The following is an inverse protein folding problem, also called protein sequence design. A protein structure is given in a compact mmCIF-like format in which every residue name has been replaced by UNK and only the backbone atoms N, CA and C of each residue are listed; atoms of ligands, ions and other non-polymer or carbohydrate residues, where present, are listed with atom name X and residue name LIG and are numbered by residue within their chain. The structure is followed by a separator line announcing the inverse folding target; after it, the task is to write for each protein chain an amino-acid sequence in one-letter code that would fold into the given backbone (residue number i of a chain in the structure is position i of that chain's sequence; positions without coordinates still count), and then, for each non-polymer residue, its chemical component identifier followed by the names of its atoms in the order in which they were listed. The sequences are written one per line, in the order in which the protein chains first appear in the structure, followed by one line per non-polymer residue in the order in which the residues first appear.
data_IF_258421806686
#
_entry.id   IF_258421806686
#
_cell.length_a   1.000
_cell.length_b   1.000
_cell.length_c   1.000
_cell.angle_alpha   90.00
_cell.angle_beta   90.00
_cell.angle_gamma   90.00
#
_symmetry.space_group_name_H-M   'P 1'
#
loop_
_entity.id
_entity.type
_entity.pdbx_description
1 polymer ?
#
# COMPACT_ATOMS: atom_id res chain seq x y z
N UNK A 1 -20.36 75.48 -28.86
CA UNK A 1 -19.79 75.69 -30.13
C UNK A 1 -19.20 74.57 -30.95
N UNK A 2 -19.98 74.62 -32.08
CA UNK A 2 -19.88 73.57 -33.28
C UNK A 2 -18.67 73.70 -33.78
N UNK A 3 -17.50 72.78 -34.10
CA UNK A 3 -17.32 72.35 -35.97
C UNK A 3 -17.41 71.14 -36.11
N UNK A 4 -18.02 70.56 -37.11
CA UNK A 4 -17.75 69.75 -38.06
C UNK A 4 -16.37 69.56 -38.32
N UNK A 5 -15.59 68.75 -39.34
CA UNK A 5 -15.28 68.65 -40.39
C UNK A 5 -15.34 67.04 -40.85
N UNK A 6 -15.40 66.93 -41.98
CA UNK A 6 -15.73 66.42 -42.89
C UNK A 6 -14.46 65.56 -43.95
N UNK A 7 -14.10 64.59 -43.75
CA UNK A 7 -12.59 64.11 -44.50
C UNK A 7 -12.98 62.87 -45.15
N UNK A 8 -12.73 62.79 -46.29
CA UNK A 8 -12.72 61.79 -47.42
C UNK A 8 -12.19 60.47 -47.51
N UNK A 9 -13.53 59.69 -48.38
CA UNK A 9 -12.91 58.67 -48.45
C UNK A 9 -11.79 58.31 -49.40
N UNK A 10 -11.04 57.80 -49.50
CA UNK A 10 -9.83 57.18 -50.86
C UNK A 10 -10.43 55.61 -50.65
N UNK A 11 -11.04 55.50 -51.76
CA UNK A 11 -10.90 53.67 -52.12
C UNK A 11 -9.44 53.29 -53.01
N UNK A 12 -8.46 52.60 -52.16
CA UNK A 12 -7.53 51.82 -52.83
C UNK A 12 -7.74 50.31 -52.95
N UNK A 13 -8.33 49.85 -53.94
CA UNK A 13 -8.38 48.37 -54.18
C UNK A 13 -6.68 47.58 -54.04
N UNK A 14 -6.66 46.86 -53.16
CA UNK A 14 -5.52 45.75 -53.19
C UNK A 14 -5.69 44.37 -54.18
N UNK A 15 -4.56 44.50 -55.10
CA UNK A 15 -4.24 43.40 -56.05
C UNK A 15 -4.21 42.17 -55.23
N UNK A 16 -4.85 41.17 -55.92
CA UNK A 16 -4.79 39.73 -55.44
C UNK A 16 -3.54 39.22 -56.31
N UNK A 17 -2.37 39.26 -54.80
CA UNK A 17 -1.36 38.32 -54.86
C UNK A 17 -1.90 36.49 -54.49
N UNK A 18 -1.71 35.97 -55.87
CA UNK A 18 -1.94 34.28 -55.63
C UNK A 18 -0.61 33.87 -54.88
N UNK A 19 -0.83 33.58 -53.22
CA UNK A 19 -0.03 33.42 -53.01
C UNK A 19 0.08 31.10 -53.12
N UNK A 20 1.03 30.86 -53.66
CA UNK A 20 0.96 29.36 -53.87
C UNK A 20 0.94 28.69 -52.54
N UNK A 21 0.18 27.75 -52.63
CA UNK A 21 0.53 26.78 -50.92
C UNK A 21 1.69 25.81 -51.14
N UNK A 22 2.41 25.95 -50.31
CA UNK A 22 3.53 24.45 -50.38
C UNK A 22 2.54 23.46 -50.22
N UNK A 23 3.43 22.37 -51.00
CA UNK A 23 2.53 20.89 -51.13
C UNK A 23 2.56 20.62 -49.15
N UNK A 24 2.44 19.96 -48.66
CA UNK A 24 2.40 19.37 -47.39
C UNK A 24 3.08 17.84 -48.13
N UNK A 25 4.36 17.59 -47.23
CA UNK A 25 4.53 16.40 -46.93
C UNK A 25 3.85 15.60 -46.39
N UNK A 26 3.81 14.32 -46.21
CA UNK A 26 2.57 13.37 -45.78
C UNK A 26 3.04 13.03 -44.52
N UNK A 27 2.16 13.21 -42.99
CA UNK A 27 2.85 13.36 -41.88
C UNK A 27 3.24 11.81 -41.51
N UNK A 28 4.09 11.19 -40.95
CA UNK A 28 3.93 9.38 -40.78
C UNK A 28 3.06 9.63 -39.81
N UNK A 29 2.43 8.38 -40.39
CA UNK A 29 1.00 7.82 -39.35
C UNK A 29 2.10 7.38 -38.05
N UNK A 30 1.14 7.97 -37.26
CA UNK A 30 0.97 7.91 -35.83
C UNK A 30 1.54 6.12 -35.06
N UNK A 31 1.68 5.83 -34.48
CA UNK A 31 2.22 4.22 -34.01
C UNK A 31 0.96 4.13 -33.46
N UNK A 32 0.64 2.44 -34.28
CA UNK A 32 -0.63 2.17 -33.35
C UNK A 32 -0.71 1.87 -32.03
N UNK A 33 -1.84 2.00 -30.85
CA UNK A 33 -1.53 1.56 -29.89
C UNK A 33 -0.86 0.18 -29.50
N UNK A 34 -0.04 -0.07 -28.97
CA UNK A 34 0.43 -1.55 -28.34
C UNK A 34 -0.70 -2.04 -27.29
N UNK A 35 -1.25 -3.00 -27.64
CA UNK A 35 -1.83 -3.77 -27.12
C UNK A 35 -1.39 -3.95 -25.50
N UNK A 36 -2.75 -3.88 -24.66
CA UNK A 36 -2.31 -4.01 -22.94
C UNK A 36 -1.44 -5.21 -22.91
N UNK A 37 0.00 -4.62 -22.50
CA UNK A 37 0.98 -5.71 -22.20
C UNK A 37 -0.02 -6.44 -20.96
N UNK A 38 -0.48 -7.61 -20.85
CA UNK A 38 -0.82 -8.75 -19.94
C UNK A 38 -0.06 -8.32 -18.81
N UNK A 39 -0.52 -8.26 -17.52
CA UNK A 39 0.57 -8.08 -16.26
C UNK A 39 0.81 -9.22 -16.00
N UNK A 40 2.04 -9.44 -15.53
CA UNK A 40 3.24 -10.56 -15.76
C UNK A 40 2.29 -11.58 -14.73
N UNK A 41 2.27 -13.21 -15.04
CA UNK A 41 1.97 -13.66 -14.05
C UNK A 41 2.17 -14.07 -12.28
N UNK A 42 1.51 -14.15 -11.44
CA UNK A 42 2.16 -13.84 -10.31
C UNK A 42 3.18 -14.81 -10.11
N UNK A 43 4.51 -14.34 -9.68
CA UNK A 43 5.49 -15.32 -9.36
C UNK A 43 4.76 -16.31 -8.52
N UNK A 44 5.79 -17.46 -8.75
CA UNK A 44 5.28 -18.63 -8.34
C UNK A 44 5.53 -18.77 -6.12
N UNK A 45 4.53 -18.90 -6.05
CA UNK A 45 4.31 -19.10 -4.43
C UNK A 45 5.64 -19.34 -3.45
N UNK A 46 6.61 -18.60 -3.15
CA UNK A 46 7.68 -19.32 -1.94
C UNK A 46 7.20 -20.25 -1.95
N UNK A 47 7.53 -21.59 -1.30
CA UNK A 47 7.46 -22.42 -0.39
C UNK A 47 7.09 -21.93 0.90
N UNK A 48 6.24 -22.38 1.63
CA UNK A 48 5.83 -22.34 3.19
C UNK A 48 6.49 -22.68 3.61
N UNK A 49 7.41 -21.85 4.41
CA UNK A 49 7.88 -22.38 5.87
C UNK A 49 7.62 -22.66 6.87
N UNK A 50 5.70 -22.89 6.98
CA UNK A 50 4.73 -23.41 8.32
C UNK A 50 3.44 -22.98 7.94
N UNK A 51 2.83 -23.99 7.84
CA UNK A 51 1.69 -24.72 7.16
C UNK A 51 0.22 -23.81 8.94
N UNK A 52 0.23 -22.83 8.64
CA UNK A 52 -0.93 -22.28 9.29
C UNK A 52 -1.65 -21.66 8.59
N UNK A 53 -2.49 -20.90 8.92
CA UNK A 53 -3.59 -20.18 8.16
C UNK A 53 -2.96 -19.19 7.68
N UNK A 54 -4.01 -19.37 6.48
CA UNK A 54 -3.16 -18.08 5.44
C UNK A 54 -4.21 -16.58 6.04
N UNK A 55 -4.18 -15.60 6.21
CA UNK A 55 -4.57 -14.39 6.41
C UNK A 55 -4.54 -13.28 4.47
N UNK A 56 -5.72 -13.36 3.89
CA UNK A 56 -5.81 -12.51 3.14
C UNK A 56 -6.00 -11.06 3.55
N UNK A 57 -5.35 -10.17 2.59
CA UNK A 57 -5.35 -8.65 3.37
C UNK A 57 -5.80 -7.73 1.65
N UNK A 58 -6.93 -7.07 1.61
CA UNK A 58 -7.25 -6.43 0.92
C UNK A 58 -7.18 -4.99 1.00
N UNK A 59 -6.39 -4.23 0.44
CA UNK A 59 -6.44 -2.79 0.23
C UNK A 59 -6.64 -2.13 -0.62
N UNK A 60 -6.52 -0.49 -0.31
CA UNK A 60 -6.30 0.15 -1.51
C UNK A 60 -5.69 0.19 -2.51
N UNK A 61 -4.46 -0.75 -2.47
CA UNK A 61 -3.19 -0.52 -3.76
C UNK A 61 -3.43 -2.06 -4.46
N UNK A 62 -4.03 -3.08 -3.52
CA UNK A 62 -4.08 -4.78 -4.21
C UNK A 62 -4.37 -5.14 -3.06
N UNK A 63 -4.26 -6.28 -2.94
CA UNK A 63 -4.26 -7.54 -2.05
C UNK A 63 -2.75 -8.37 -2.12
N UNK A 64 -2.73 -8.79 -0.51
CA UNK A 64 -1.58 -9.23 -0.60
C UNK A 64 -1.91 -10.64 0.61
N UNK A 65 -1.27 -11.46 0.98
CA UNK A 65 -1.54 -12.96 1.80
C UNK A 65 -0.45 -12.80 2.30
N UNK A 66 -0.41 -13.63 3.73
CA UNK A 66 0.56 -13.78 4.47
C UNK A 66 0.02 -14.94 5.23
N UNK A 67 1.14 -16.05 5.23
CA UNK A 67 0.70 -17.52 6.23
C UNK A 67 1.01 -16.59 7.52
N UNK A 68 0.83 -17.74 8.45
CA UNK A 68 0.95 -17.56 9.79
C UNK A 68 2.23 -18.80 10.68
N UNK A 69 2.58 -18.35 11.79
CA UNK A 69 3.52 -19.17 12.15
C UNK A 69 3.13 -19.82 13.68
N UNK A 70 1.94 -20.83 13.81
CA UNK A 70 1.14 -21.03 14.79
C UNK A 70 2.46 -22.03 15.96
N UNK A 71 3.22 -22.74 15.32
CA UNK A 71 4.12 -23.41 15.74
C UNK A 71 5.22 -22.84 16.64
N UNK A 72 5.49 -21.08 16.09
CA UNK A 72 6.71 -20.45 16.79
C UNK A 72 5.80 -19.36 17.73
N UNK A 73 4.73 -19.35 17.31
CA UNK A 73 3.48 -17.84 17.82
C UNK A 73 2.65 -18.04 18.21
N UNK A 74 2.06 -19.42 18.48
CA UNK A 74 0.58 -20.02 19.17
C UNK A 74 -0.25 -18.95 19.84
N UNK A 75 -0.37 -18.03 20.68
CA UNK A 75 -0.98 -17.32 20.97
C UNK A 75 -0.86 -16.02 20.06
N UNK A 76 0.37 -15.35 19.86
CA UNK A 76 0.01 -14.60 18.81
C UNK A 76 -1.08 -14.66 17.97
N UNK A 77 -0.61 -15.54 16.92
CA UNK A 77 -1.35 -16.07 15.85
C UNK A 77 -2.94 -16.25 16.15
N UNK A 78 -3.45 -17.02 17.08
CA UNK A 78 -4.49 -17.47 17.89
C UNK A 78 -5.24 -15.62 18.05
N UNK A 79 -4.71 -15.16 19.05
CA UNK A 79 -4.84 -13.53 19.02
C UNK A 79 -5.28 -12.85 17.84
N UNK A 80 -4.47 -12.59 17.16
CA UNK A 80 -4.77 -11.98 15.36
C UNK A 80 -5.74 -12.48 14.81
N UNK A 81 -5.90 -13.87 14.61
CA UNK A 81 -7.07 -14.63 13.83
C UNK A 81 -8.17 -14.23 14.51
N UNK A 82 -8.20 -13.85 15.88
CA UNK A 82 -9.84 -13.78 16.64
C UNK A 82 -10.24 -12.29 16.43
N UNK A 83 -9.10 -11.28 16.16
CA UNK A 83 -9.05 -9.73 15.78
C UNK A 83 -9.69 -10.01 14.06
N UNK A 84 -9.21 -10.92 13.10
CA UNK A 84 -9.27 -10.95 12.20
C UNK A 84 -10.94 -10.91 12.08
N UNK A 85 -11.38 -12.69 12.37
CA UNK A 85 -12.51 -13.22 12.84
C UNK A 85 -13.98 -11.96 13.29
N UNK A 86 -13.65 -11.39 13.99
CA UNK A 86 -14.19 -9.88 14.34
C UNK A 86 -14.40 -8.67 13.18
N UNK A 87 -13.39 -9.11 12.49
CA UNK A 87 -13.65 -7.73 11.33
C UNK A 87 -12.60 -6.57 11.75
N UNK A 88 -12.06 -6.62 13.22
CA UNK A 88 -11.39 -5.65 13.52
C UNK A 88 -10.15 -4.81 12.90
N UNK A 89 -10.13 -5.14 11.95
CA UNK A 89 -8.55 -4.55 10.60
C UNK A 89 -9.57 -3.97 9.86
N UNK A 90 -10.79 -3.97 9.22
CA UNK A 90 -11.64 -3.63 8.20
C UNK A 90 -11.66 -1.83 8.45
N UNK A 91 -11.53 -1.27 7.51
CA UNK A 91 -10.99 0.04 7.01
C UNK A 91 -10.28 0.66 8.32
N UNK A 92 -9.34 -0.02 9.04
CA UNK A 92 -8.02 0.49 9.41
C UNK A 92 -6.99 0.91 8.23
N UNK A 93 -6.05 1.78 8.46
CA UNK A 93 -5.23 2.14 7.63
C UNK A 93 -3.73 2.13 8.13
N UNK A 94 -3.02 1.93 6.97
CA UNK A 94 -1.58 2.32 7.58
C UNK A 94 -1.19 3.73 7.75
N UNK A 95 -0.36 3.34 9.43
CA UNK A 95 -0.39 4.72 10.17
C UNK A 95 1.62 5.12 9.83
N UNK A 96 2.06 4.37 9.65
CA UNK A 96 3.58 4.33 9.37
C UNK A 96 3.62 3.89 8.30
N UNK A 97 4.39 3.67 7.30
CA UNK A 97 5.25 3.24 5.91
C UNK A 97 6.40 4.36 6.06
N UNK A 98 7.59 3.54 5.84
CA UNK A 98 8.68 3.49 6.09
C UNK A 98 9.34 3.28 4.67
N UNK A 99 9.81 3.22 3.30
CA UNK A 99 10.70 2.91 1.82
C UNK A 99 11.55 2.19 2.70
N UNK A 100 11.74 0.75 1.76
CA UNK A 100 12.68 -0.37 2.54
C UNK A 100 13.05 -0.86 3.19
N UNK A 101 11.76 0.07 4.51
CA UNK A 101 12.08 -0.98 5.96
C UNK A 101 10.67 -1.27 6.49
N UNK A 102 9.57 -0.80 6.56
CA UNK A 102 8.71 -1.28 7.24
C UNK A 102 6.99 -0.58 6.79
N UNK A 103 5.84 -1.49 6.78
CA UNK A 103 4.68 -0.82 6.77
C UNK A 103 4.08 -1.46 7.61
N UNK A 104 3.19 -0.63 8.51
CA UNK A 104 2.60 -0.81 9.71
C UNK A 104 1.30 -0.34 9.58
N UNK A 105 0.35 -1.32 11.21
CA UNK A 105 -1.25 -0.89 10.37
C UNK A 105 -1.52 -2.22 11.81
N UNK A 106 -3.06 -1.57 12.42
CA UNK A 106 -3.62 -2.25 13.50
C UNK A 106 -4.29 -1.31 14.63
N UNK A 107 -3.91 0.16 14.60
CA UNK A 107 -4.53 1.32 15.27
C UNK A 107 -6.18 1.21 15.10
N UNK A 108 -6.99 1.25 15.73
CA UNK A 108 -8.43 1.33 15.64
C UNK A 108 -8.32 2.93 15.37
N UNK A 109 -7.94 4.00 15.87
CA UNK A 109 -7.58 5.78 15.77
C UNK A 109 -7.83 5.46 14.01
N UNK A 110 -7.33 4.78 13.44
CA UNK A 110 -6.75 5.25 12.12
C UNK A 110 -7.98 5.04 11.47
N UNK A 111 -9.50 4.83 11.67
CA UNK A 111 -10.58 4.52 11.05
C UNK A 111 -11.36 6.20 11.24
N UNK A 112 -10.61 7.16 11.80
CA UNK A 112 -10.96 8.51 12.46
C UNK A 112 -9.54 9.61 11.56
N UNK A 113 -9.81 9.92 10.20
CA UNK A 113 -8.45 11.19 10.27
C UNK A 113 -8.34 12.13 10.89
N UNK A 114 -9.45 12.68 11.78
CA UNK A 114 -8.90 13.94 12.29
C UNK A 114 -8.33 13.59 13.76
N UNK A 115 -8.30 12.13 14.21
CA UNK A 115 -7.16 11.73 15.27
C UNK A 115 -6.07 11.50 14.67
N UNK A 116 -5.37 11.92 13.77
CA UNK A 116 -4.64 11.77 12.90
C UNK A 116 -3.07 11.65 13.96
N UNK A 117 -3.05 12.89 14.84
CA UNK A 117 -2.03 12.95 15.63
C UNK A 117 -1.56 11.32 16.61
N UNK A 118 -3.04 10.77 17.07
CA UNK A 118 -2.86 9.87 17.77
C UNK A 118 -2.86 8.40 17.27
N UNK A 119 -2.83 8.67 15.66
CA UNK A 119 -2.70 7.27 15.03
C UNK A 119 -0.87 6.52 15.59
N UNK A 120 -1.43 5.08 15.46
CA UNK A 120 0.06 4.49 16.11
C UNK A 120 0.30 4.40 17.83
N UNK A 121 -1.00 5.17 18.28
CA UNK A 121 -1.02 4.90 19.84
C UNK A 121 -1.72 3.79 20.86
N UNK A 122 -2.68 3.26 20.11
CA UNK A 122 -3.84 2.71 20.17
C UNK A 122 -3.81 1.17 19.92
N UNK A 123 -4.52 0.33 20.55
CA UNK A 123 -4.74 -1.29 19.83
C UNK A 123 -6.14 -1.93 20.41
N UNK A 124 -6.61 -3.15 20.25
CA UNK A 124 -7.39 -3.54 20.47
C UNK A 124 -8.26 -3.54 21.95
N UNK A 125 -7.31 -3.38 22.68
CA UNK A 125 -7.41 -3.17 24.39
C UNK A 125 -7.09 -4.57 25.15
N UNK A 126 -6.54 -5.66 24.20
CA UNK A 126 -6.46 -6.58 24.64
C UNK A 126 -5.04 -7.41 24.50
N UNK A 127 -4.42 -7.59 25.10
CA UNK A 127 -2.31 -7.66 24.86
C UNK A 127 -2.59 -8.86 24.83
N UNK A 128 -1.48 -9.42 23.43
CA UNK A 128 -1.50 -11.26 23.55
C UNK A 128 -0.93 -11.79 24.93
N UNK A 129 -0.26 -11.00 26.17
CA UNK A 129 -0.27 -11.01 27.42
C UNK A 129 0.90 -12.09 27.55
N UNK A 130 2.05 -12.57 26.64
CA UNK A 130 2.97 -13.25 26.81
C UNK A 130 3.91 -12.67 25.70
N UNK A 131 5.62 -13.15 25.65
CA UNK A 131 6.75 -12.85 24.35
C UNK A 131 6.69 -14.06 24.08
N UNK A 132 6.12 -14.42 22.82
CA UNK A 132 6.73 -15.32 21.67
C UNK A 132 7.93 -15.37 21.16
N UNK A 133 8.90 -14.46 21.62
CA UNK A 133 10.52 -14.36 20.71
C UNK A 133 10.86 -15.82 20.10
N UNK A 134 11.72 -15.60 18.78
CA UNK A 134 11.78 -17.28 18.67
C UNK A 134 13.21 -16.25 17.24
N UNK A 135 14.03 -17.07 17.58
CA UNK A 135 15.44 -16.83 16.95
C UNK A 135 15.40 -17.95 15.60
N UNK A 136 14.24 -18.50 15.32
CA UNK A 136 14.29 -19.36 14.37
C UNK A 136 13.24 -18.88 13.00
N UNK A 137 12.44 -17.44 13.49
CA UNK A 137 12.21 -16.88 12.39
C UNK A 137 12.57 -15.57 12.57
N UNK A 138 13.15 -15.03 11.72
CA UNK A 138 13.74 -13.73 10.97
C UNK A 138 13.19 -12.66 10.16
N UNK A 139 13.50 -11.66 10.57
CA UNK A 139 12.55 -10.58 9.98
C UNK A 139 13.69 -10.14 8.53
N UNK A 140 13.20 -11.61 7.74
CA UNK A 140 13.52 -11.44 6.40
C UNK A 140 12.45 -10.29 5.52
N UNK A 141 13.00 -10.12 4.28
CA UNK A 141 12.03 -9.09 3.67
C UNK A 141 10.40 -10.51 3.09
N UNK A 142 9.49 -9.44 4.04
CA UNK A 142 7.95 -9.67 3.70
C UNK A 142 7.47 -10.57 5.15
N UNK A 143 8.79 -10.49 6.13
CA UNK A 143 8.32 -10.90 7.28
C UNK A 143 7.24 -9.93 8.35
N UNK A 144 6.03 -10.60 8.74
CA UNK A 144 5.03 -10.32 9.20
C UNK A 144 5.28 -10.18 11.13
N UNK A 145 4.98 -9.33 12.00
CA UNK A 145 5.80 -9.32 13.03
C UNK A 145 4.66 -8.47 13.97
N UNK A 146 4.96 -8.66 14.88
CA UNK A 146 3.74 -7.56 16.11
C UNK A 146 4.78 -6.71 16.83
N UNK A 147 4.01 -5.41 15.91
CA UNK A 147 4.79 -3.97 16.65
C UNK A 147 4.32 -4.02 18.78
N UNK A 148 5.11 -3.23 19.30
CA UNK A 148 5.38 -2.83 20.50
C UNK A 148 5.83 -1.64 20.52
N UNK A 149 5.64 -1.23 21.88
CA UNK A 149 7.12 -0.45 22.88
C UNK A 149 7.56 -0.53 23.88
N UNK A 150 8.73 -1.44 24.00
CA UNK A 150 9.70 -1.61 24.64
C UNK A 150 8.90 -3.16 25.32
N UNK A 151 8.06 -3.41 25.14
CA UNK A 151 7.68 -4.97 25.54
C UNK A 151 6.86 -5.76 25.35
N UNK A 152 7.62 -7.24 24.51
CA UNK A 152 6.43 -7.97 23.65
C UNK A 152 5.28 -8.53 24.11
N UNK A 153 5.18 -8.51 25.36
CA UNK A 153 4.46 -9.55 25.78
C UNK A 153 2.56 -8.23 26.16
N UNK A 154 3.51 -6.79 25.94
CA UNK A 154 1.99 -6.21 26.06
C UNK A 154 1.76 -5.77 23.85
N UNK A 155 2.36 -6.06 23.50
CA UNK A 155 1.74 -6.04 22.19
C UNK A 155 0.34 -6.36 22.07
N UNK A 156 -0.08 -5.68 21.05
CA UNK A 156 -2.05 -6.23 20.63
C UNK A 156 -2.30 -6.22 19.93
N UNK A 157 -2.64 -5.82 18.68
CA UNK A 157 -3.03 -5.04 16.99
C UNK A 157 -2.23 -4.72 16.28
N UNK A 158 -1.30 -4.16 16.65
CA UNK A 158 -0.64 -3.57 15.39
C UNK A 158 0.51 -4.26 15.40
N UNK A 159 0.66 -4.51 14.10
CA UNK A 159 1.51 -5.73 12.93
C UNK A 159 2.21 -4.64 12.52
N UNK A 160 3.50 -5.09 11.57
CA UNK A 160 4.15 -4.57 10.49
C UNK A 160 4.60 -5.36 9.71
N UNK A 161 4.45 -5.46 8.41
CA UNK A 161 5.40 -5.99 7.29
C UNK A 161 6.80 -5.59 6.99
N UNK A 162 7.88 -6.66 6.73
CA UNK A 162 9.11 -5.23 6.34
C UNK A 162 9.47 -5.44 4.83
N UNK A 163 9.83 -4.71 4.57
CA UNK A 163 9.98 -4.36 2.51
C UNK A 163 11.56 -5.24 2.82
N UNK A 164 12.22 -5.12 3.13
CA UNK A 164 13.80 -5.53 2.93
C UNK A 164 13.99 -6.50 4.42
N UNK A 165 15.32 -7.15 4.54
CA UNK A 165 15.72 -8.18 5.56
C UNK A 165 16.39 -6.89 6.27
N UNK A 166 16.00 -7.14 7.85
CA UNK A 166 16.20 -6.24 8.90
C UNK A 166 16.37 -7.01 10.24
N UNK A 167 17.85 -7.80 9.82
CA UNK A 167 18.41 -8.23 10.98
C UNK A 167 18.43 -7.59 12.32
N UNK A 168 18.47 -6.43 12.56
CA UNK A 168 18.40 -5.72 14.05
C UNK A 168 17.25 -5.73 14.85
N UNK A 169 16.20 -6.54 13.79
CA UNK A 169 15.12 -6.72 14.78
C UNK A 169 15.15 -8.32 15.21
N UNK A 170 15.49 -8.52 15.14
CA UNK A 170 15.90 -10.21 15.34
C UNK A 170 15.68 -10.50 16.61
N UNK A 171 14.70 -11.59 17.03
CA UNK A 171 14.66 -11.93 18.88
C UNK A 171 14.10 -10.48 19.47
N UNK A 172 14.10 -9.48 18.80
CA UNK A 172 13.51 -8.55 19.46
C UNK A 172 11.90 -7.95 19.43
N UNK A 173 11.55 -8.63 18.12
CA UNK A 173 9.84 -8.60 18.22
C UNK A 173 9.16 -10.33 17.45
N UNK A 174 7.94 -10.36 18.03
CA UNK A 174 7.70 -11.99 17.45
C UNK A 174 7.47 -11.70 16.19
N UNK A 175 8.11 -12.33 15.13
CA UNK A 175 7.60 -12.78 14.24
C UNK A 175 6.03 -13.90 13.97
N UNK A 176 5.39 -13.80 13.42
CA UNK A 176 4.28 -14.71 13.17
C UNK A 176 3.88 -14.88 11.86
N UNK A 177 4.63 -14.68 10.87
CA UNK A 177 4.27 -14.99 9.63
C UNK A 177 4.74 -14.53 8.94
N UNK A 178 4.67 -14.83 7.48
CA UNK A 178 5.32 -14.04 6.19
C UNK A 178 4.60 -13.83 5.12
N UNK A 179 4.81 -12.90 4.24
CA UNK A 179 4.24 -12.95 3.08
C UNK A 179 4.11 -13.71 2.05
N UNK A 180 3.02 -14.27 1.48
CA UNK A 180 3.52 -15.77 0.42
C UNK A 180 2.63 -15.19 -0.97
N UNK A 181 2.60 -13.89 -1.16
CA UNK A 181 1.37 -13.37 -2.24
C UNK A 181 1.76 -12.03 -2.21
N UNK A 182 1.46 -11.06 -3.23
CA UNK A 182 1.17 -10.07 -3.18
C UNK A 182 2.30 -8.89 -2.77
N UNK A 183 3.27 -9.61 -2.22
CA UNK A 183 4.52 -8.71 -2.02
C UNK A 183 5.09 -7.37 -2.38
N UNK A 184 5.02 -7.27 -3.85
CA UNK A 184 4.95 -6.03 -4.21
C UNK A 184 3.85 -5.20 -4.84
N UNK A 185 2.88 -5.55 -3.59
CA UNK A 185 1.45 -5.22 -3.32
C UNK A 185 2.07 -4.02 -2.09
N UNK A 186 2.65 -4.62 -0.73
CA UNK A 186 3.06 -3.85 0.24
C UNK A 186 4.01 -3.02 0.10
N UNK A 187 5.10 -2.76 -1.36
CA UNK A 187 5.96 -1.73 -1.26
C UNK A 187 5.14 -0.51 -2.30
N UNK A 188 3.83 -0.65 -2.60
CA UNK A 188 3.16 0.49 -3.28
C UNK A 188 2.00 1.29 -1.46
N UNK A 189 1.91 0.65 -0.27
CA UNK A 189 1.45 1.10 0.42
C UNK A 189 1.65 2.40 0.58
N UNK A 190 0.99 3.44 1.15
CA UNK A 190 1.63 4.52 1.25
C UNK A 190 0.72 4.66 2.91
N UNK A 191 1.00 5.80 3.68
CA UNK A 191 0.43 6.34 4.95
C UNK A 191 -1.32 6.60 4.55
N UNK A 192 -1.95 6.27 5.14
CA UNK A 192 -3.64 6.65 4.59
C UNK A 192 -4.11 5.60 3.96
N UNK A 193 -3.31 4.91 3.09
CA UNK A 193 -4.15 3.77 2.71
C UNK A 193 -4.91 2.68 3.41
N UNK A 194 -5.95 2.21 2.76
CA UNK A 194 -6.99 1.90 3.66
C UNK A 194 -6.86 0.09 3.40
N UNK A 195 -7.07 -0.90 4.73
CA UNK A 195 -7.86 -1.87 4.46
C UNK A 195 -8.66 -2.70 4.52
N UNK A 196 -9.25 -2.64 3.58
CA UNK A 196 -11.17 -2.29 3.05
C UNK A 196 -11.58 -4.19 3.71
N UNK A 197 -10.71 -4.76 3.60
CA UNK A 197 -11.03 -6.23 4.08
C UNK A 197 -9.53 -6.99 4.36
N UNK A 198 -10.06 -7.90 5.34
CA UNK A 198 -9.02 -8.37 6.74
C UNK A 198 -9.66 -9.80 7.00
N UNK A 199 -8.76 -11.27 6.12
CA UNK A 199 -9.56 -12.42 6.64
C UNK A 199 -9.07 -13.87 6.32
N UNK A 200 -9.35 -14.64 7.09
CA UNK A 200 -8.91 -16.02 6.80
C UNK A 200 -9.02 -16.85 5.98
N UNK A 201 -8.00 -17.17 4.74
CA UNK A 201 -8.42 -17.85 3.39
C UNK A 201 -9.09 -19.35 3.80
N UNK A 202 -10.19 -19.44 2.62
CA UNK A 202 -10.91 -20.83 3.59
C UNK A 202 -9.78 -22.02 3.12
#
# INVERSE_FOLDING_TARGET
MVVSLVAAVLLSLPLAVFAQTPSAKPRPAAPKPKAPVAAPAPAPALPSPGAGPVIVVETTKGTFEFETYPNEAPRTVEHILALVKRNFYTGLRFHRVEPGFVIQAGDPNTRDYTKKNLWGTSGSGTPVGLSELSRKRLHVKGAVAMAHSGNPAKADAQWYVTLNAVPRLDGKYVVFGRVINGLDVTTQIQVGDIIRKMYVKP
#
